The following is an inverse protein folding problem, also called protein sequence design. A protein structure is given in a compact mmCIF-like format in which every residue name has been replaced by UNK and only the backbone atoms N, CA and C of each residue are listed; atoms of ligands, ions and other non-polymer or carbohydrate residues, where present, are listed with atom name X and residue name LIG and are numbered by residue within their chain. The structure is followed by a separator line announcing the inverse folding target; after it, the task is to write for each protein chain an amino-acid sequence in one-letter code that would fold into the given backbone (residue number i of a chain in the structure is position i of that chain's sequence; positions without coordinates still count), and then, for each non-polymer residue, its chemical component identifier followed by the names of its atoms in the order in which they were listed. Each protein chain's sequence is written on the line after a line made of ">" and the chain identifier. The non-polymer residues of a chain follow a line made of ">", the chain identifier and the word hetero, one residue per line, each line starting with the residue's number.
data_IF_552044648297
#
_entry.id   IF_552044648297
#
_cell.length_a   1.000
_cell.length_b   1.000
_cell.length_c   1.000
_cell.angle_alpha   90.00
_cell.angle_beta   90.00
_cell.angle_gamma   90.00
#
_symmetry.space_group_name_H-M   'P 1'
#
loop_
_entity.id
_entity.type
_entity.pdbx_description
1 polymer ?
#
# COMPACT_ATOMS: atom_id res chain seq x y z
N UNK A 1 -21.83 -34.47 82.85
CA UNK A 1 -22.08 -33.30 83.65
C UNK A 1 -21.00 -32.45 82.18
N UNK A 2 -21.48 -32.01 81.29
CA UNK A 2 -21.25 -30.48 81.44
C UNK A 2 -19.78 -29.85 81.23
N UNK A 3 -19.81 -28.99 79.58
CA UNK A 3 -19.07 -28.36 78.99
C UNK A 3 -17.54 -27.80 79.39
N UNK A 4 -16.61 -28.49 78.24
CA UNK A 4 -15.58 -28.02 77.75
C UNK A 4 -15.54 -27.13 76.22
N UNK A 5 -16.02 -26.26 75.94
CA UNK A 5 -14.76 -24.79 75.31
C UNK A 5 -14.16 -25.05 74.39
N UNK A 6 -14.55 -24.69 73.29
CA UNK A 6 -13.78 -24.05 72.02
C UNK A 6 -11.96 -24.68 71.79
N UNK A 7 -12.00 -24.81 70.75
CA UNK A 7 -11.17 -24.65 69.64
C UNK A 7 -11.50 -25.35 67.96
N UNK A 8 -11.10 -23.97 67.16
CA UNK A 8 -11.23 -24.41 66.19
C UNK A 8 -12.52 -24.22 64.94
N UNK A 9 -13.07 -23.49 64.98
CA UNK A 9 -13.39 -22.45 63.78
C UNK A 9 -11.87 -22.46 62.88
N UNK A 10 -11.79 -23.35 62.14
CA UNK A 10 -10.93 -23.03 61.09
C UNK A 10 -11.14 -24.24 60.13
N UNK A 11 -11.05 -24.25 58.96
CA UNK A 11 -11.00 -25.01 57.64
C UNK A 11 -12.62 -25.10 57.72
N UNK A 12 -13.43 -24.31 56.96
CA UNK A 12 -13.58 -25.11 55.29
C UNK A 12 -14.29 -23.34 54.93
N UNK A 13 -13.07 -22.53 54.49
CA UNK A 13 -12.90 -21.94 53.26
C UNK A 13 -12.76 -22.69 52.40
N UNK A 14 -13.78 -22.64 51.54
CA UNK A 14 -14.24 -23.50 50.09
C UNK A 14 -13.31 -22.40 49.31
N UNK A 15 -12.14 -22.45 48.86
CA UNK A 15 -12.15 -21.93 47.74
C UNK A 15 -11.94 -22.27 46.76
N UNK A 16 -13.45 -21.76 46.29
CA UNK A 16 -13.94 -21.84 44.41
C UNK A 16 -13.17 -21.23 43.92
N UNK A 17 -11.81 -22.08 43.67
CA UNK A 17 -11.28 -21.16 43.25
C UNK A 17 -11.46 -22.44 41.51
N UNK A 18 -13.00 -21.65 41.14
CA UNK A 18 -13.12 -21.80 40.18
C UNK A 18 -12.09 -21.19 38.79
N UNK A 19 -11.08 -22.29 38.47
CA UNK A 19 -10.19 -21.53 37.25
C UNK A 19 -10.60 -20.99 36.56
N UNK A 20 -10.90 -19.72 36.18
CA UNK A 20 -11.57 -18.80 34.83
C UNK A 20 -10.84 -19.93 33.66
N UNK A 21 -11.33 -20.17 32.84
CA UNK A 21 -10.85 -20.70 31.89
C UNK A 21 -10.87 -19.71 31.40
N UNK A 22 -9.70 -19.04 31.31
CA UNK A 22 -9.29 -18.10 30.51
C UNK A 22 -9.57 -18.27 29.06
N UNK A 23 -10.60 -18.00 28.36
CA UNK A 23 -10.96 -18.20 26.89
C UNK A 23 -10.32 -17.33 26.59
N UNK A 24 -8.71 -17.51 25.77
CA UNK A 24 -8.04 -17.06 25.21
C UNK A 24 -8.68 -16.92 23.92
N UNK A 25 -9.39 -16.20 23.57
CA UNK A 25 -9.74 -15.64 22.21
C UNK A 25 -8.69 -15.92 21.36
N UNK A 26 -8.64 -17.01 20.60
CA UNK A 26 -7.91 -16.93 19.45
C UNK A 26 -8.13 -15.70 18.43
N UNK A 27 -7.59 -14.77 18.89
CA UNK A 27 -7.14 -13.94 17.72
C UNK A 27 -6.95 -14.23 16.49
N UNK A 28 -8.44 -14.15 15.37
CA UNK A 28 -7.82 -15.05 14.01
C UNK A 28 -6.89 -14.16 13.43
N UNK A 29 -5.75 -14.57 12.39
CA UNK A 29 -4.69 -13.98 11.86
C UNK A 29 -5.55 -12.69 11.22
N UNK A 30 -6.92 -12.68 10.57
CA UNK A 30 -7.86 -11.36 9.96
C UNK A 30 -7.54 -10.54 10.95
N UNK A 31 -8.21 -10.94 12.01
CA UNK A 31 -8.23 -9.43 12.88
C UNK A 31 -6.88 -8.85 13.45
N UNK A 32 -5.55 -9.55 13.46
CA UNK A 32 -4.66 -9.59 13.45
C UNK A 32 -4.24 -8.22 12.40
N UNK A 33 -4.04 -9.16 11.03
CA UNK A 33 -3.84 -8.29 9.75
C UNK A 33 -4.84 -7.01 9.68
N UNK A 34 -6.35 -7.19 10.38
CA UNK A 34 -6.97 -6.03 10.52
C UNK A 34 -6.15 -5.06 11.12
N UNK A 35 -5.83 -5.01 12.57
CA UNK A 35 -5.20 -4.23 13.90
C UNK A 35 -4.28 -3.97 12.76
N UNK A 36 -3.07 -4.17 12.40
CA UNK A 36 -2.00 -3.27 11.63
C UNK A 36 -2.50 -2.84 10.38
N UNK A 37 -3.34 -2.64 9.57
CA UNK A 37 -3.76 -2.05 8.38
C UNK A 37 -4.93 -1.06 8.83
N UNK A 38 -5.53 -1.34 10.34
CA UNK A 38 -5.93 0.34 10.91
C UNK A 38 -4.95 0.89 12.17
N UNK A 39 -3.69 1.00 11.58
CA UNK A 39 -2.39 1.77 12.69
C UNK A 39 -2.59 3.02 11.78
N UNK A 40 -2.43 4.10 12.70
CA UNK A 40 -2.24 5.46 11.85
C UNK A 40 -0.24 5.37 12.00
N UNK A 41 0.38 6.38 11.20
CA UNK A 41 1.56 6.58 11.58
C UNK A 41 1.76 7.64 13.13
N UNK A 42 2.42 7.44 13.57
CA UNK A 42 2.94 7.62 15.39
C UNK A 42 3.70 9.15 14.91
N UNK A 43 3.67 10.30 14.74
CA UNK A 43 4.18 11.56 15.03
C UNK A 43 5.92 11.72 15.29
N UNK A 44 5.65 10.34 16.54
CA UNK A 44 7.15 10.58 16.79
C UNK A 44 8.17 9.83 15.98
N UNK A 45 7.55 9.22 14.77
CA UNK A 45 8.50 8.53 14.34
C UNK A 45 8.60 9.54 12.73
N UNK A 46 8.18 10.52 12.83
CA UNK A 46 8.24 11.51 11.48
C UNK A 46 9.67 11.36 10.79
N UNK A 47 10.38 12.38 11.46
CA UNK A 47 11.25 12.25 11.65
C UNK A 47 12.79 11.26 11.22
N UNK A 48 12.08 9.91 12.21
CA UNK A 48 13.12 8.54 11.71
C UNK A 48 13.17 7.40 10.77
N UNK A 49 13.96 7.95 10.32
CA UNK A 49 14.07 7.48 8.80
C UNK A 49 13.85 5.66 8.83
N UNK A 50 14.28 5.20 9.32
CA UNK A 50 14.57 3.54 9.89
C UNK A 50 13.15 3.23 10.38
N UNK A 51 12.30 3.78 11.62
CA UNK A 51 11.04 2.81 12.15
C UNK A 51 10.00 3.94 11.96
N UNK A 52 9.10 3.26 12.40
CA UNK A 52 7.63 3.75 11.58
C UNK A 52 6.61 2.87 11.13
N UNK A 53 5.94 3.44 10.30
CA UNK A 53 4.97 2.71 9.44
C UNK A 53 5.06 2.82 8.03
N UNK A 54 5.32 1.87 7.18
CA UNK A 54 5.75 1.49 5.74
C UNK A 54 4.55 0.76 5.01
N UNK A 55 3.93 1.50 4.31
CA UNK A 55 3.06 1.04 3.52
C UNK A 55 3.47 0.69 1.91
N UNK A 56 3.05 -0.25 0.77
CA UNK A 56 2.58 -0.48 0.04
C UNK A 56 2.45 -1.48 -0.92
N UNK A 57 3.47 -2.08 -1.69
CA UNK A 57 3.12 -3.07 -2.95
C UNK A 57 3.58 -4.43 -2.51
N UNK A 58 3.03 -5.83 -2.54
CA UNK A 58 3.45 -6.61 -2.90
C UNK A 58 2.70 -7.66 -4.00
N UNK A 59 3.85 -8.26 -4.76
CA UNK A 59 3.66 -9.01 -5.77
C UNK A 59 4.95 -9.61 -5.96
N UNK A 60 3.91 -11.05 -6.59
CA UNK A 60 5.08 -11.93 -7.27
C UNK A 60 5.69 -11.85 -8.15
N UNK A 61 6.70 -12.22 -8.79
CA UNK A 61 7.12 -11.80 -10.26
C UNK A 61 6.18 -12.73 -11.47
N UNK A 62 5.32 -13.56 -10.83
CA UNK A 62 4.77 -14.23 -11.88
C UNK A 62 3.30 -14.32 -11.87
N UNK A 63 3.19 -12.58 -11.13
CA UNK A 63 1.57 -12.18 -10.88
C UNK A 63 0.68 -12.55 -10.36
N UNK A 64 1.20 -14.20 -10.36
CA UNK A 64 0.04 -15.44 -9.22
C UNK A 64 -0.67 -14.00 -8.04
N UNK A 65 0.28 -13.75 -7.49
CA UNK A 65 -0.17 -12.65 -5.99
C UNK A 65 0.10 -11.74 -6.20
N UNK A 66 -1.04 -10.52 -5.71
CA UNK A 66 -0.85 -9.33 -5.57
C UNK A 66 -1.58 -8.67 -4.18
N UNK A 67 -0.83 -7.61 -3.37
CA UNK A 67 -1.43 -7.47 -2.50
C UNK A 67 -0.78 -5.78 -2.19
N UNK A 68 -1.68 -5.42 -0.85
CA UNK A 68 -0.99 -4.35 -0.26
C UNK A 68 0.06 -5.33 1.13
N UNK A 69 1.00 -4.58 1.53
CA UNK A 69 1.50 -4.73 2.29
C UNK A 69 1.89 -3.67 3.58
N UNK A 70 1.92 -4.06 4.83
CA UNK A 70 1.86 -2.61 6.09
C UNK A 70 3.11 -3.56 6.73
N UNK A 71 4.27 -2.78 6.53
CA UNK A 71 5.38 -2.90 7.96
C UNK A 71 5.43 -1.93 8.65
N UNK A 72 5.11 -2.49 10.43
CA UNK A 72 4.81 -1.89 11.44
C UNK A 72 6.37 -1.97 11.85
N UNK A 73 7.65 -1.22 11.55
CA UNK A 73 8.77 -0.78 12.17
C UNK A 73 9.23 -0.82 13.35
N UNK A 74 8.64 -0.47 14.39
CA UNK A 74 8.28 0.15 15.62
C UNK A 74 7.00 1.06 16.06
N UNK A 75 6.59 1.35 15.06
CA UNK A 75 5.20 2.46 15.35
C UNK A 75 3.91 1.88 16.56
N UNK A 76 4.06 0.73 16.66
CA UNK A 76 2.91 -0.08 17.69
C UNK A 76 4.23 -0.37 18.65
N UNK A 77 5.70 0.08 19.01
CA UNK A 77 6.26 -1.07 19.62
C UNK A 77 6.41 -2.30 18.76
N UNK A 78 6.15 -3.07 18.38
CA UNK A 78 6.41 -4.02 17.58
C UNK A 78 6.95 -4.23 16.11
N UNK A 79 7.81 -5.17 15.94
CA UNK A 79 7.85 -5.09 14.74
C UNK A 79 7.04 -6.51 13.87
N UNK A 80 6.45 -5.93 12.73
CA UNK A 80 5.21 -7.02 12.18
C UNK A 80 4.98 -6.62 10.66
N UNK A 81 4.90 -7.69 10.01
CA UNK A 81 3.95 -7.19 8.80
C UNK A 81 3.04 -8.10 8.66
N UNK A 82 2.14 -7.09 7.71
CA UNK A 82 0.76 -7.60 7.14
C UNK A 82 0.81 -7.40 5.54
N UNK A 83 0.07 -8.84 4.91
CA UNK A 83 -0.13 -8.76 3.86
C UNK A 83 -1.29 -9.17 3.00
N UNK A 84 -2.19 -8.14 2.41
CA UNK A 84 -3.85 -8.05 2.26
C UNK A 84 -3.92 -8.27 0.50
N UNK A 85 -4.17 -9.53 0.57
CA UNK A 85 -3.97 -10.33 -1.36
C UNK A 85 -4.77 -9.69 -1.58
N UNK A 86 -4.73 -8.97 -2.97
CA UNK A 86 -6.08 -8.46 -3.67
C UNK A 86 -6.34 -9.77 -5.01
N UNK A 87 -5.37 -10.65 -4.70
CA UNK A 87 -5.17 -11.78 -6.13
C UNK A 87 -4.42 -12.82 -4.90
N UNK A 88 -4.49 -14.18 -4.50
CA UNK A 88 -4.00 -15.29 -4.05
C UNK A 88 -4.14 -15.76 -2.82
N UNK A 89 -5.24 -15.39 -2.06
CA UNK A 89 -5.88 -15.98 -1.27
C UNK A 89 -5.71 -15.12 0.16
N UNK A 90 -5.78 -15.76 1.03
CA UNK A 90 -6.39 -15.26 2.81
C UNK A 90 -4.84 -14.18 2.61
N UNK A 91 -5.37 -13.32 4.03
CA UNK A 91 -4.78 -12.41 4.82
C UNK A 91 -3.64 -12.90 5.42
N UNK A 92 -2.15 -12.49 5.38
CA UNK A 92 -1.41 -13.19 6.15
C UNK A 92 -0.21 -12.33 6.79
N UNK A 93 0.21 -12.62 8.25
CA UNK A 93 0.79 -11.64 8.98
C UNK A 93 2.33 -12.29 8.87
N UNK A 94 2.90 -11.62 9.27
CA UNK A 94 4.64 -12.08 8.77
C UNK A 94 5.05 -11.57 10.19
N UNK A 95 5.74 -12.29 11.44
CA UNK A 95 6.51 -12.04 12.82
C UNK A 95 7.89 -11.80 12.46
N UNK A 96 8.08 -10.08 12.72
CA UNK A 96 9.00 -9.54 12.57
C UNK A 96 10.48 -9.97 13.64
N UNK A 97 11.29 -9.46 13.35
CA UNK A 97 12.50 -9.25 14.71
C UNK A 97 13.23 -8.09 13.59
N UNK A 98 14.11 -7.56 14.48
CA UNK A 98 15.00 -6.27 14.19
C UNK A 98 16.52 -6.86 14.03
N UNK A 99 17.32 -7.08 13.60
CA UNK A 99 18.31 -7.58 13.88
C UNK A 99 19.48 -6.45 14.86
N UNK A 100 20.19 -7.73 15.43
CA UNK A 100 21.05 -7.54 16.70
C UNK A 100 22.20 -6.74 16.14
N UNK A 101 22.99 -6.91 15.30
CA UNK A 101 23.78 -6.57 14.62
C UNK A 101 23.96 -5.24 13.61
N UNK A 102 22.85 -5.01 13.34
CA UNK A 102 22.77 -3.67 12.27
C UNK A 102 20.69 -2.86 12.46
N UNK A 103 20.81 -1.93 13.15
CA UNK A 103 19.78 -1.18 13.07
C UNK A 103 18.78 -0.84 12.36
N UNK A 104 19.00 -1.13 11.31
CA UNK A 104 18.41 -0.63 9.97
C UNK A 104 18.11 -1.74 9.48
N UNK A 105 18.17 -2.97 9.57
CA UNK A 105 18.14 -4.39 9.38
C UNK A 105 17.04 -5.34 10.05
N UNK A 106 15.69 -5.59 9.03
CA UNK A 106 15.13 -6.50 9.82
C UNK A 106 14.61 -7.65 9.26
N UNK A 107 13.78 -8.91 10.00
CA UNK A 107 14.25 -10.21 9.20
C UNK A 107 12.41 -10.47 9.67
N UNK A 108 11.38 -10.71 8.53
CA UNK A 108 10.27 -11.11 8.83
C UNK A 108 9.75 -12.67 8.46
N UNK A 109 9.15 -13.05 8.93
CA UNK A 109 8.90 -15.04 8.46
C UNK A 109 7.68 -15.08 9.31
N UNK A 110 7.00 -16.12 8.56
CA UNK A 110 5.63 -16.43 8.14
C UNK A 110 5.97 -18.46 7.37
N UNK A 111 4.41 -18.61 7.39
CA UNK A 111 4.40 -19.99 7.43
C UNK A 111 4.76 -20.14 5.90
N UNK A 112 4.13 -19.05 4.86
CA UNK A 112 4.26 -18.39 3.38
C UNK A 112 5.53 -18.24 2.55
N UNK A 113 6.51 -17.87 3.42
CA UNK A 113 7.73 -17.30 3.38
C UNK A 113 8.18 -16.20 4.17
N UNK A 114 9.66 -16.32 4.21
CA UNK A 114 10.71 -15.11 4.51
C UNK A 114 11.30 -14.46 4.19
N UNK A 115 11.63 -13.07 4.10
CA UNK A 115 11.88 -11.71 3.42
C UNK A 115 12.69 -11.11 4.54
N UNK A 116 13.92 -10.45 3.89
CA UNK A 116 14.54 -9.54 5.02
C UNK A 116 14.66 -8.51 4.19
N UNK A 117 14.27 -6.91 5.09
CA UNK A 117 14.72 -5.23 4.31
C UNK A 117 15.19 -5.14 5.39
N UNK A 118 16.40 -4.14 4.19
CA UNK A 118 17.01 -2.56 5.24
C UNK A 118 16.77 -1.46 4.63
N UNK A 119 16.61 -0.60 5.76
CA UNK A 119 16.20 0.91 4.89
C UNK A 119 17.54 1.76 5.50
N UNK A 120 17.07 2.10 3.93
CA UNK A 120 18.57 2.94 3.46
C UNK A 120 18.34 4.50 4.08
N UNK A 121 19.59 5.27 4.24
CA UNK A 121 19.14 6.07 5.00
C UNK A 121 18.53 7.58 4.48
N UNK A 122 17.70 7.17 3.47
CA UNK A 122 16.58 8.13 2.72
C UNK A 122 15.24 7.63 2.82
N UNK A 123 15.27 6.36 3.97
CA UNK A 123 13.73 5.88 3.77
C UNK A 123 13.56 5.11 3.02
N UNK A 124 14.07 4.60 2.08
CA UNK A 124 13.78 3.84 1.02
C UNK A 124 14.05 1.79 1.76
N UNK A 125 13.37 1.08 1.42
CA UNK A 125 13.01 -0.42 1.75
C UNK A 125 14.06 -0.91 0.97
N UNK A 126 15.20 -1.43 1.10
CA UNK A 126 16.03 -2.67 0.47
C UNK A 126 15.33 -4.20 1.15
N UNK A 127 14.91 -4.84 -0.07
CA UNK A 127 14.85 -6.02 -0.05
C UNK A 127 15.41 -7.17 -0.25
N UNK A 128 16.20 -7.99 1.38
CA UNK A 128 17.02 -9.00 0.56
C UNK A 128 16.18 -10.13 0.43
N UNK A 129 16.76 -10.98 -0.66
CA UNK A 129 15.77 -12.11 -0.96
C UNK A 129 14.54 -12.78 -0.21
N UNK A 130 13.27 -12.26 -1.07
CA UNK A 130 11.66 -13.01 -0.83
C UNK A 130 11.35 -13.56 -1.72
N UNK A 131 11.02 -14.96 -0.99
CA UNK A 131 10.61 -16.36 -1.32
C UNK A 131 9.32 -16.26 -0.77
N UNK A 132 8.27 -16.53 -1.48
CA UNK A 132 6.68 -16.59 -1.22
C UNK A 132 6.10 -17.90 -1.15
N UNK A 133 5.55 -18.87 -0.69
CA UNK A 133 4.71 -19.63 -1.34
C UNK A 133 6.03 -20.47 -2.96
N UNK A 134 7.22 -20.87 -2.31
CA UNK A 134 8.24 -20.76 -3.19
C UNK A 134 8.07 -20.31 -4.52
N UNK A 135 8.03 -19.06 -4.49
CA UNK A 135 7.76 -18.12 -5.50
C UNK A 135 8.89 -16.86 -5.15
N UNK A 136 9.71 -16.18 -6.30
CA UNK A 136 10.31 -14.72 -6.24
C UNK A 136 8.78 -13.90 -5.69
N UNK A 137 9.59 -12.66 -5.30
CA UNK A 137 8.35 -11.78 -4.85
C UNK A 137 8.83 -10.19 -4.63
N UNK A 138 8.71 -9.09 -4.89
CA UNK A 138 8.83 -7.95 -4.68
C UNK A 138 8.12 -7.35 -3.32
N UNK A 139 8.79 -5.97 -2.60
CA UNK A 139 8.22 -5.40 -2.01
C UNK A 139 8.36 -3.56 -2.29
N UNK A 140 7.75 -3.15 -2.67
CA UNK A 140 7.46 -1.74 -2.82
C UNK A 140 7.05 -0.89 -1.71
N UNK A 141 7.28 0.15 -0.70
CA UNK A 141 7.18 0.41 0.99
C UNK A 141 7.54 1.65 0.49
N UNK A 142 7.11 2.75 0.83
CA UNK A 142 7.27 4.02 1.82
C UNK A 142 6.90 4.27 3.02
N UNK A 143 7.25 4.85 3.44
CA UNK A 143 7.30 5.24 5.25
C UNK A 143 5.64 5.96 4.93
N UNK A 144 5.12 6.09 5.66
CA UNK A 144 4.13 6.90 6.23
C UNK A 144 4.50 7.89 7.33
N UNK A 145 4.10 9.28 6.97
CA UNK A 145 4.14 10.52 8.30
C UNK A 145 2.75 10.35 8.58
N UNK A 146 2.37 10.95 9.99
CA UNK A 146 1.31 11.73 10.59
C UNK A 146 0.46 12.65 10.17
N UNK A 147 1.36 13.24 8.82
CA UNK A 147 0.65 14.43 8.07
C UNK A 147 0.53 14.03 6.71
N UNK A 148 1.07 12.75 6.12
CA UNK A 148 1.09 11.93 4.98
C UNK A 148 1.02 10.60 4.84
N UNK A 149 -0.49 10.18 4.56
CA UNK A 149 -0.38 8.59 4.22
C UNK A 149 -0.14 8.52 2.79
N UNK A 150 0.75 7.24 2.66
CA UNK A 150 1.00 6.50 1.19
C UNK A 150 -0.34 5.96 0.65
N UNK A 151 -0.49 6.56 -0.25
CA UNK A 151 -1.73 5.85 -1.76
C UNK A 151 -0.74 5.29 -2.36
N UNK A 152 -1.79 4.21 -3.07
CA UNK A 152 -1.25 3.67 -4.71
C UNK A 152 -2.78 2.87 -4.94
N UNK A 153 -2.16 2.98 -6.69
CA UNK A 153 -3.13 2.04 -7.10
C UNK A 153 -2.49 0.94 -7.85
N UNK A 154 -2.97 -0.37 -7.73
CA UNK A 154 -2.77 -1.65 -8.31
C UNK A 154 -3.45 -1.69 -10.01
N UNK A 155 -2.53 -1.90 -11.00
CA UNK A 155 -2.33 -1.94 -12.53
C UNK A 155 -2.48 -3.08 -13.26
N UNK A 156 -2.85 -3.38 -13.94
CA UNK A 156 -1.94 -4.31 -15.17
C UNK A 156 -1.66 -3.25 -16.27
N UNK A 157 -0.43 -3.62 -17.13
CA UNK A 157 -0.42 -3.30 -18.19
C UNK A 157 -0.83 -4.11 -19.49
N UNK A 158 -1.07 -4.35 -20.43
CA UNK A 158 -0.63 -4.86 -21.77
C UNK A 158 -0.37 -4.14 -23.15
N UNK A 159 0.66 -4.83 -23.69
CA UNK A 159 1.01 -4.58 -25.01
C UNK A 159 0.11 -4.60 -26.24
N UNK A 160 -0.13 -3.45 -27.15
CA UNK A 160 -1.16 -3.50 -28.64
C UNK A 160 -0.67 -4.38 -29.30
N UNK A 161 0.55 -4.69 -29.44
CA UNK A 161 1.12 -5.61 -30.64
C UNK A 161 1.36 -6.83 -30.34
N UNK A 162 1.51 -6.80 -28.98
CA UNK A 162 2.12 -8.30 -28.79
C UNK A 162 1.48 -8.87 -27.03
N UNK A 163 0.26 -9.43 -26.80
CA UNK A 163 -0.39 -9.37 -25.75
C UNK A 163 0.30 -10.57 -24.57
N UNK A 164 1.17 -10.96 -25.01
CA UNK A 164 2.42 -12.05 -24.47
C UNK A 164 2.89 -10.80 -23.31
N UNK A 165 3.38 -9.83 -23.51
CA UNK A 165 3.64 -8.73 -23.34
C UNK A 165 3.23 -8.00 -22.32
N UNK A 166 2.78 -8.38 -21.08
CA UNK A 166 1.94 -7.90 -20.08
C UNK A 166 2.69 -8.02 -18.81
N UNK A 167 2.20 -7.39 -17.44
CA UNK A 167 3.15 -6.72 -16.46
C UNK A 167 2.12 -6.06 -15.56
N UNK A 168 2.73 -5.69 -14.06
CA UNK A 168 1.68 -4.59 -12.82
C UNK A 168 2.54 -3.27 -13.65
N UNK A 169 1.63 -3.06 -13.58
CA UNK A 169 1.63 -1.05 -14.01
C UNK A 169 0.83 -0.89 -12.46
N UNK A 170 1.72 -0.08 -11.52
CA UNK A 170 1.23 0.67 -10.09
C UNK A 170 1.31 1.64 -9.76
N UNK A 171 0.89 2.58 -9.28
CA UNK A 171 1.23 3.51 -9.23
C UNK A 171 1.09 4.32 -7.70
N UNK A 172 1.92 4.97 -7.18
CA UNK A 172 2.10 5.17 -5.80
C UNK A 172 2.52 6.96 -5.34
N UNK A 173 1.69 7.44 -4.16
CA UNK A 173 2.43 8.46 -3.78
C UNK A 173 3.12 8.30 -2.40
N UNK A 174 4.79 9.00 -2.03
CA UNK A 174 5.20 8.45 -1.36
C UNK A 174 5.14 9.93 0.00
N UNK A 175 4.23 10.77 -0.46
CA UNK A 175 3.80 11.52 0.71
C UNK A 175 3.58 12.49 0.15
N UNK A 176 3.88 13.62 -0.91
CA UNK A 176 3.55 14.75 -1.32
C UNK A 176 2.30 15.25 -1.49
N UNK A 177 1.85 16.19 -1.22
CA UNK A 177 0.12 16.59 -1.07
C UNK A 177 0.37 17.73 -2.07
N UNK A 178 -0.40 18.16 -2.75
CA UNK A 178 -0.80 19.31 -3.61
C UNK A 178 -2.17 19.93 -3.24
N UNK A 179 -2.19 21.41 -3.03
CA UNK A 179 -3.52 21.97 -2.53
C UNK A 179 -4.31 22.15 -4.12
N UNK A 180 -5.63 21.46 -4.33
CA UNK A 180 -6.55 21.55 -5.03
C UNK A 180 -6.49 22.74 -5.75
N UNK A 181 -6.64 23.22 -7.08
CA UNK A 181 -6.57 24.30 -7.97
C UNK A 181 -8.29 24.92 -7.40
N UNK A 182 -9.28 26.03 -7.58
CA UNK A 182 -10.31 26.20 -7.14
C UNK A 182 -11.51 25.33 -7.82
N UNK A 183 -11.05 25.35 -9.29
CA UNK A 183 -11.86 24.75 -9.94
C UNK A 183 -12.26 23.14 -9.64
N UNK A 184 -11.26 22.33 -9.22
CA UNK A 184 -11.41 21.11 -8.71
C UNK A 184 -12.83 21.04 -7.46
N UNK A 185 -12.14 21.62 -6.29
CA UNK A 185 -13.02 22.14 -5.02
C UNK A 185 -13.15 23.58 -4.58
N UNK A 186 -14.12 24.18 -3.76
CA UNK A 186 -15.01 25.18 -3.72
C UNK A 186 -14.34 25.75 -1.92
N UNK A 187 -13.57 24.85 -1.63
CA UNK A 187 -12.18 24.72 -0.41
C UNK A 187 -11.45 24.31 -0.68
N UNK A 188 -10.32 24.86 -1.08
CA UNK A 188 -8.85 24.08 -0.94
C UNK A 188 -8.76 23.08 -0.27
N UNK A 189 -8.21 21.74 -1.33
CA UNK A 189 -8.24 20.08 -0.81
C UNK A 189 -7.06 19.74 -0.92
N UNK A 190 -6.34 19.04 0.25
CA UNK A 190 -4.98 18.69 -0.10
C UNK A 190 -5.15 17.09 -1.50
N UNK A 191 -4.75 17.13 -2.39
CA UNK A 191 -4.48 15.86 -2.90
C UNK A 191 -2.89 15.56 -3.22
N UNK A 192 -3.20 14.26 -2.72
CA UNK A 192 -2.08 13.24 -3.14
C UNK A 192 -1.24 13.29 -3.95
N UNK A 193 0.29 13.15 -4.25
CA UNK A 193 0.31 13.60 -5.86
C UNK A 193 1.28 12.31 -6.16
N UNK A 194 0.79 12.11 -6.95
CA UNK A 194 1.55 10.77 -7.72
C UNK A 194 3.38 10.82 -7.96
N UNK A 195 3.74 9.64 -7.08
CA UNK A 195 5.04 10.52 -7.03
C UNK A 195 6.19 8.90 -8.17
N UNK A 196 5.41 7.68 -8.27
CA UNK A 196 6.16 6.72 -8.36
C UNK A 196 5.30 5.77 -9.06
N UNK A 197 5.60 4.74 -10.10
CA UNK A 197 5.33 4.38 -11.05
C UNK A 197 6.51 3.31 -11.17
N UNK A 198 5.92 1.68 -10.27
CA UNK A 198 5.97 0.42 -10.67
C UNK A 198 5.68 -0.55 -11.70
N UNK A 199 6.66 -0.79 -12.18
CA UNK A 199 6.58 -2.07 -13.31
C UNK A 199 7.26 -3.12 -13.05
N UNK A 200 6.11 -4.25 -13.31
CA UNK A 200 7.12 -5.56 -13.32
C UNK A 200 6.62 -6.55 -14.32
N UNK A 201 7.58 -7.71 -14.60
CA UNK A 201 7.47 -8.45 -15.93
C UNK A 201 9.05 -9.36 -15.95
N UNK A 202 8.25 -10.57 -15.84
CA UNK A 202 9.02 -11.68 -16.10
C UNK A 202 10.02 -12.16 -15.20
N UNK A 203 9.98 -11.51 -13.66
CA UNK A 203 10.66 -12.04 -12.58
C UNK A 203 11.82 -10.24 -12.36
N UNK A 204 11.81 -9.35 -13.48
CA UNK A 204 11.72 -7.74 -13.05
C UNK A 204 11.08 -6.95 -12.63
N UNK A 205 11.79 -6.05 -11.94
CA UNK A 205 10.70 -4.54 -11.68
C UNK A 205 11.61 -3.54 -11.68
N UNK A 206 11.18 -2.19 -12.30
CA UNK A 206 11.56 -1.38 -12.44
C UNK A 206 10.77 -0.17 -12.09
N UNK A 207 11.19 0.40 -11.25
CA UNK A 207 10.48 1.52 -10.37
C UNK A 207 10.72 3.30 -11.32
N UNK A 208 9.84 3.80 -11.23
CA UNK A 208 10.12 5.47 -11.88
C UNK A 208 11.61 5.85 -11.17
N UNK A 209 12.12 6.66 -11.84
CA UNK A 209 13.61 7.98 -11.24
C UNK A 209 13.36 8.96 -11.01
N UNK A 210 11.80 9.36 -11.42
CA UNK A 210 11.41 10.73 -12.08
C UNK A 210 10.85 11.11 -10.10
N UNK A 211 11.13 12.08 -9.44
CA UNK A 211 10.75 12.79 -8.61
C UNK A 211 9.16 13.87 -9.19
N UNK A 212 8.45 14.01 -8.31
CA UNK A 212 7.61 14.68 -8.36
C UNK A 212 7.35 15.64 -9.60
N UNK A 213 8.54 16.66 -9.12
CA UNK A 213 8.49 18.14 -9.89
C UNK A 213 8.84 17.98 -11.83
N UNK A 214 8.78 16.51 -11.82
CA UNK A 214 8.95 16.09 -13.29
C UNK A 214 7.99 15.08 -13.65
N UNK A 215 6.47 16.00 -13.64
CA UNK A 215 5.37 15.07 -13.89
C UNK A 215 5.12 16.48 -14.58
N UNK A 216 4.20 15.70 -16.31
CA UNK A 216 4.17 16.79 -16.75
C UNK A 216 2.54 17.06 -16.31
N UNK A 217 2.69 18.77 -16.09
CA UNK A 217 1.40 19.41 -15.84
C UNK A 217 0.89 19.04 -17.08
N UNK A 218 -0.77 19.07 -16.70
CA UNK A 218 -2.12 18.56 -18.00
C UNK A 218 -2.96 19.76 -17.28
N UNK A 219 -4.09 19.76 -18.67
CA UNK A 219 -5.61 20.17 -18.54
C UNK A 219 -6.21 18.82 -18.16
N UNK A 220 -6.62 19.35 -17.09
CA UNK A 220 -8.01 18.17 -16.95
C UNK A 220 -9.32 18.78 -17.50
N UNK A 221 -9.09 18.60 -18.76
CA UNK A 221 -11.12 18.94 -19.61
C UNK A 221 -12.20 18.15 -19.28
N UNK A 222 -12.96 17.56 -18.08
CA UNK A 222 -13.45 16.54 -18.60
C UNK A 222 -14.48 17.01 -16.63
N UNK A 223 -13.60 17.54 -16.16
CA UNK A 223 -14.43 18.38 -14.87
C UNK A 223 -13.67 20.06 -14.41
N UNK A 224 -12.40 19.62 -14.49
CA UNK A 224 -12.53 20.69 -14.15
C UNK A 224 -11.84 22.57 -15.03
N UNK A 225 -11.24 22.19 -16.26
CA UNK A 225 -11.02 22.88 -17.38
C UNK A 225 -9.78 23.21 -16.63
N UNK A 226 -9.03 22.98 -15.89
CA UNK A 226 -7.83 23.59 -15.25
C UNK A 226 -6.69 22.98 -15.87
N UNK A 227 -5.44 23.64 -15.25
CA UNK A 227 -3.99 23.04 -14.94
C UNK A 227 -3.42 22.54 -14.12
N UNK A 228 -3.23 20.94 -13.64
CA UNK A 228 -2.84 20.37 -12.58
C UNK A 228 -1.41 20.46 -12.95
N UNK A 229 -0.54 20.63 -11.85
CA UNK A 229 0.91 20.44 -12.18
C UNK A 229 1.40 19.26 -12.37
N UNK A 230 0.62 17.68 -11.19
CA UNK A 230 1.51 16.51 -11.38
C UNK A 230 -0.22 15.48 -11.40
N UNK A 231 0.21 14.24 -11.95
CA UNK A 231 -0.78 13.50 -11.60
C UNK A 231 -1.22 13.38 -10.03
N UNK A 232 -2.59 12.90 -10.03
CA UNK A 232 -3.18 12.88 -8.44
C UNK A 232 -3.91 11.76 -7.82
N UNK A 233 -4.06 11.73 -6.95
CA UNK A 233 -4.92 10.72 -6.28
C UNK A 233 -6.15 11.28 -5.03
N UNK A 234 -7.32 11.33 -5.11
CA UNK A 234 -8.00 11.92 -4.16
C UNK A 234 -8.92 11.50 -3.93
N UNK A 235 -9.63 11.48 -2.36
CA UNK A 235 -10.69 10.50 -2.06
C UNK A 235 -11.40 11.65 -1.51
N UNK A 236 -12.88 11.56 -1.33
CA UNK A 236 -13.76 11.91 -0.01
C UNK A 236 -13.56 11.52 1.17
N UNK A 237 -14.22 12.43 2.53
CA UNK A 237 -13.68 12.19 3.72
C UNK A 237 -15.15 10.84 3.96
N UNK A 238 -15.92 10.14 3.07
CA UNK A 238 -16.49 8.90 3.08
C UNK A 238 -16.62 8.26 2.32
N UNK A 239 -15.12 8.16 1.76
CA UNK A 239 -14.53 7.08 0.85
C UNK A 239 -15.60 6.55 -0.28
N UNK A 240 -16.56 7.35 -0.63
CA UNK A 240 -17.81 7.13 -1.35
C UNK A 240 -17.36 7.61 -2.79
N UNK A 241 -16.54 8.53 -2.82
CA UNK A 241 -15.73 8.75 -4.34
C UNK A 241 -14.21 8.87 -4.31
N UNK A 242 -13.58 8.08 -5.01
CA UNK A 242 -12.01 8.32 -5.23
C UNK A 242 -11.44 8.25 -6.64
N UNK A 243 -10.69 8.82 -6.46
CA UNK A 243 -10.27 9.40 -8.41
C UNK A 243 -8.95 9.53 -8.40
N UNK A 244 -8.07 9.07 -9.53
CA UNK A 244 -6.76 9.20 -9.88
C UNK A 244 -7.00 9.48 -11.16
N UNK A 245 -6.07 10.90 -11.22
CA UNK A 245 -6.22 11.47 -12.51
C UNK A 245 -4.57 12.02 -12.75
N UNK A 246 -4.10 11.51 -14.00
CA UNK A 246 -2.75 11.80 -14.42
C UNK A 246 -2.72 11.49 -16.09
N UNK A 247 -3.18 12.24 -16.86
CA UNK A 247 -3.22 12.52 -18.53
C UNK A 247 -1.30 12.66 -18.64
N UNK A 248 -1.42 12.59 -19.97
CA UNK A 248 -0.25 12.72 -20.48
C UNK A 248 1.79 12.53 -19.39
N UNK A 249 1.30 12.01 -18.60
CA UNK A 249 2.56 11.79 -17.78
C UNK A 249 3.67 11.10 -18.05
N UNK A 250 5.27 11.32 -17.87
CA UNK A 250 6.12 10.66 -18.35
C UNK A 250 6.37 10.11 -17.06
N UNK A 251 7.18 9.08 -17.21
CA UNK A 251 8.34 7.94 -16.34
C UNK A 251 9.50 7.67 -16.87
N UNK A 252 10.67 7.73 -15.92
CA UNK A 252 11.58 7.25 -16.87
C UNK A 252 11.86 5.78 -16.16
N UNK A 253 12.21 4.93 -16.42
CA UNK A 253 12.83 3.42 -16.48
C UNK A 253 14.00 2.98 -16.93
N UNK A 254 14.87 3.28 -16.10
CA UNK A 254 16.29 2.46 -16.44
C UNK A 254 16.88 3.46 -17.82
N UNK A 255 17.04 5.03 -17.98
CA UNK A 255 17.15 5.78 -18.56
C UNK A 255 16.48 6.04 -19.74
N UNK A 256 15.14 5.04 -20.15
CA UNK A 256 13.99 5.28 -21.06
C UNK A 256 12.74 5.92 -20.79
N UNK A 257 12.36 7.05 -21.60
CA UNK A 257 11.29 7.41 -20.83
C UNK A 257 10.22 6.70 -21.37
N UNK A 258 9.00 6.75 -20.54
CA UNK A 258 7.61 6.04 -20.88
C UNK A 258 6.75 6.98 -20.56
N UNK A 259 5.73 7.36 -21.84
CA UNK A 259 4.15 8.69 -21.44
C UNK A 259 3.33 7.37 -21.67
N UNK A 260 2.62 8.08 -20.66
CA UNK A 260 1.33 7.28 -20.26
C UNK A 260 0.34 8.03 -19.51
N UNK A 261 -1.07 7.64 -19.91
CA UNK A 261 -1.85 8.46 -19.36
C UNK A 261 -2.87 7.12 -18.36
N UNK A 262 -3.07 7.61 -17.66
CA UNK A 262 -4.57 7.13 -16.65
C UNK A 262 -5.46 7.92 -16.02
N UNK A 263 -6.69 7.95 -16.37
CA UNK A 263 -7.67 8.31 -15.28
C UNK A 263 -8.81 7.57 -14.96
N UNK A 264 -9.04 7.58 -13.82
CA UNK A 264 -10.61 7.05 -13.41
C UNK A 264 -10.92 7.49 -11.54
N UNK A 265 -12.03 7.28 -11.82
CA UNK A 265 -13.09 7.40 -10.65
C UNK A 265 -13.82 6.12 -9.96
N UNK A 266 -14.02 6.28 -8.91
CA UNK A 266 -14.62 5.09 -7.97
C UNK A 266 -15.56 5.97 -7.29
N UNK A 267 -17.26 5.67 -8.11
CA UNK A 267 -18.17 6.83 -7.70
C UNK A 267 -19.22 5.15 -7.23
N UNK A 268 -19.35 5.36 -6.39
CA UNK A 268 -20.56 4.50 -4.80
C UNK A 268 -20.39 2.57 -6.01
N UNK A 269 -18.67 2.51 -5.52
CA UNK A 269 -18.28 1.00 -5.60
C UNK A 269 -17.84 0.82 -7.45
N UNK A 270 -18.73 1.44 -8.45
CA UNK A 270 -18.39 1.74 -10.14
C UNK A 270 -17.18 2.26 -10.19
N UNK A 271 -16.52 1.76 -11.21
CA UNK A 271 -15.31 2.13 -11.47
C UNK A 271 -15.53 2.56 -13.19
N UNK A 272 -15.31 3.77 -13.22
CA UNK A 272 -15.14 4.03 -14.40
C UNK A 272 -13.62 4.85 -14.81
N UNK A 273 -13.16 4.85 -16.24
CA UNK A 273 -12.31 5.26 -16.88
C UNK A 273 -12.73 6.16 -17.57
N UNK A 274 -11.88 7.16 -17.71
CA UNK A 274 -11.79 8.79 -18.27
C UNK A 274 -10.39 8.76 -19.14
N UNK A 275 -10.74 9.66 -19.97
CA UNK A 275 -9.46 10.02 -20.99
C UNK A 275 -9.63 11.20 -20.91
N UNK A 276 -8.62 12.25 -21.59
CA UNK A 276 -8.51 13.07 -22.04
C UNK A 276 -9.75 13.79 -22.94
N UNK A 277 -10.40 13.48 -23.75
CA UNK A 277 -11.36 13.73 -24.82
C UNK A 277 -12.30 13.60 -23.91
N UNK A 278 -12.86 13.14 -22.86
CA UNK A 278 -13.82 13.50 -22.00
C UNK A 278 -15.12 12.49 -22.19
N UNK A 279 -15.53 11.70 -22.07
CA UNK A 279 -16.84 11.20 -22.46
C UNK A 279 -16.89 10.76 -24.05
N UNK A 280 -16.37 10.50 -24.97
CA UNK A 280 -15.54 10.52 -26.33
C UNK A 280 -16.03 8.68 -25.99
N UNK A 281 -16.13 8.28 -27.18
CA UNK A 281 -15.98 6.33 -27.59
C UNK A 281 -14.67 6.09 -27.19
N UNK A 282 -14.18 6.93 -27.28
CA UNK A 282 -12.59 6.72 -27.29
C UNK A 282 -12.04 6.66 -25.91
N UNK A 283 -13.13 6.68 -24.83
CA UNK A 283 -12.85 6.75 -23.69
C UNK A 283 -12.71 5.15 -23.35
N UNK A 284 -11.60 4.73 -23.77
CA UNK A 284 -12.16 2.95 -23.71
C UNK A 284 -11.83 2.64 -22.57
N UNK A 285 -12.17 2.71 -21.69
CA UNK A 285 -12.43 1.53 -20.27
C UNK A 285 -10.58 1.17 -19.74
N UNK A 286 -10.06 2.07 -20.09
CA UNK A 286 -8.50 1.58 -19.84
C UNK A 286 -7.12 2.86 -19.94
N UNK A 287 -6.22 3.33 -19.49
CA UNK A 287 -5.14 3.95 -19.66
C UNK A 287 -4.52 3.66 -20.78
N UNK A 288 -3.13 4.48 -21.30
CA UNK A 288 -2.51 4.10 -22.48
C UNK A 288 -1.24 4.22 -21.84
N UNK A 289 0.09 3.47 -22.35
CA UNK A 289 1.29 3.84 -22.20
C UNK A 289 1.53 3.38 -23.68
N UNK A 290 2.86 4.07 -23.67
CA UNK A 290 3.99 4.12 -25.05
C UNK A 290 5.24 4.25 -24.31
N UNK A 291 6.56 3.00 -24.72
CA UNK A 291 7.68 3.38 -24.11
C UNK A 291 8.59 2.44 -25.42
N UNK A 292 9.58 2.61 -25.87
CA UNK A 292 10.45 2.01 -26.81
C UNK A 292 9.88 1.57 -28.02
N UNK A 293 9.32 2.77 -28.64
CA UNK A 293 7.94 2.40 -29.71
C UNK A 293 7.34 1.31 -30.10
N UNK A 294 6.86 1.36 -28.49
CA UNK A 294 5.63 0.25 -28.33
C UNK A 294 4.63 0.93 -27.64
N UNK A 295 3.32 0.05 -27.59
CA UNK A 295 1.78 0.96 -27.07
C UNK A 295 1.20 -0.18 -26.43
N UNK A 296 0.61 0.31 -25.63
CA UNK A 296 -0.41 -0.60 -25.13
C UNK A 296 -1.46 -0.44 -23.70
N UNK A 297 -2.17 -0.57 -22.60
CA UNK A 297 -2.94 -0.41 -22.08
C UNK A 297 -3.06 -0.80 -20.80
N UNK A 298 -3.43 -0.08 -20.11
CA UNK A 298 -3.37 0.30 -18.74
C UNK A 298 -4.78 -0.15 -17.89
N UNK A 299 -4.73 -1.64 -16.70
CA UNK A 299 -6.23 -1.19 -16.27
C UNK A 299 -5.67 -1.26 -14.72
N UNK A 300 -6.58 -0.49 -14.23
CA UNK A 300 -6.51 -0.69 -12.34
C UNK A 300 -7.75 -1.45 -11.96
N UNK A 301 -7.36 -2.53 -11.16
CA UNK A 301 -7.35 -3.45 -10.92
C UNK A 301 -8.13 -3.15 -9.04
N UNK A 302 -7.35 -2.21 -9.19
CA UNK A 302 -8.31 -2.02 -7.28
C UNK A 302 -7.00 -0.61 -7.18
N UNK A 303 -8.06 0.31 -6.13
CA UNK A 303 -7.53 0.99 -5.71
C UNK A 303 -6.82 1.24 -4.18
N UNK A 304 -5.91 1.30 -3.65
CA UNK A 304 -5.18 0.91 -2.34
C UNK A 304 -6.07 1.82 -1.38
N UNK A 305 -6.00 1.47 0.22
CA UNK A 305 -6.18 2.63 1.07
C UNK A 305 -5.69 3.87 0.59
N UNK A 306 -6.00 5.20 1.11
CA UNK A 306 -5.79 6.62 1.63
C UNK A 306 -6.12 6.25 3.21
#
# INVERSE_FOLDING_TARGET
>A
MKNIIILFAFIFIFTSCEKEKDTISETNTADLVSTIYNQDAEAEFDDNNVEGLYRGIFSTHDLSMKGEIVLDLGNSKKVQAAINLIRGGDPILLKGQKDKTKRDKYIFDSERGTFTITVDPDGRIRLDNFTFDDKDAYIVAYKETSLAPVSFSYGNYTDDGDPSKNGNWDVMNDGATYMSPPEHSTIPTPLSILEQVVISRNGGIAISSDGPPYNDSFVEPCFYNDTFQHGYYFITVAGTYKELIAYNQTSTFQGNVATWSLAYYLFNGSLTYDTPTCGLSDAAGYGSWSWNGRSGRIKVERLGPL
#
